data_IF_816468285791
#
_entry.id   IF_816468285791
#
_cell.length_a   1.000
_cell.length_b   1.000
_cell.length_c   1.000
_cell.angle_alpha   90.00
_cell.angle_beta   90.00
_cell.angle_gamma   90.00
#
_symmetry.space_group_name_H-M   'P 1'
#
loop_
_entity.id
_entity.type
_entity.pdbx_description
1 polymer ?
#
# COMPACT_ATOMS: atom_id res chain seq x y z
N UNK A 1 -9.24 21.34 -23.68
CA UNK A 1 -9.47 19.53 -23.93
C UNK A 1 -8.32 19.12 -24.03
N UNK A 2 -7.01 18.81 -23.23
CA UNK A 2 -6.23 18.10 -23.94
C UNK A 2 -6.40 16.77 -23.77
N UNK A 3 -6.18 16.16 -24.82
CA UNK A 3 -6.12 14.63 -24.67
C UNK A 3 -4.95 13.44 -24.28
N UNK A 4 -5.10 13.61 -23.23
CA UNK A 4 -3.63 12.28 -22.95
C UNK A 4 -4.05 11.41 -24.26
N UNK A 5 -3.10 11.36 -24.83
CA UNK A 5 -3.07 9.92 -26.04
C UNK A 5 -1.72 9.42 -25.43
N UNK A 6 -1.47 8.06 -24.84
CA UNK A 6 -0.56 7.07 -24.26
C UNK A 6 -0.72 6.74 -23.09
N UNK A 7 -1.06 5.88 -22.54
CA UNK A 7 -0.79 5.21 -21.16
C UNK A 7 -0.14 4.03 -22.04
N UNK A 8 1.76 4.75 -21.74
CA UNK A 8 2.13 4.03 -21.74
C UNK A 8 2.56 3.07 -19.94
N UNK A 9 2.63 1.47 -19.76
CA UNK A 9 2.54 0.87 -18.60
C UNK A 9 4.29 1.58 -18.12
N UNK A 10 4.46 2.05 -17.24
CA UNK A 10 5.55 1.94 -15.83
C UNK A 10 5.23 1.08 -15.51
N UNK A 11 6.62 0.03 -15.14
CA UNK A 11 6.96 -0.79 -14.43
C UNK A 11 7.49 -0.25 -13.52
N UNK A 12 7.24 -0.11 -11.55
CA UNK A 12 7.84 0.09 -10.84
C UNK A 12 8.52 -1.08 -9.72
N UNK A 13 9.59 -1.43 -9.20
CA UNK A 13 10.09 -2.75 -8.47
C UNK A 13 10.56 -1.51 -6.86
N UNK A 14 9.85 -1.92 -6.25
CA UNK A 14 10.60 -1.76 -4.55
C UNK A 14 11.93 -1.40 -4.65
N UNK A 15 12.37 -0.34 -4.27
CA UNK A 15 13.68 -0.77 -3.74
C UNK A 15 14.49 -1.86 -2.96
N UNK A 16 15.51 -2.77 -2.83
CA UNK A 16 15.48 -3.88 -2.61
C UNK A 16 15.59 -4.11 -1.09
N UNK A 17 16.57 -3.08 -0.81
CA UNK A 17 16.71 -2.42 1.04
C UNK A 17 15.38 -2.44 1.55
N UNK A 18 14.28 -2.45 1.06
CA UNK A 18 13.39 -1.88 1.84
C UNK A 18 11.74 -2.75 1.70
N UNK A 19 11.11 -3.00 2.59
CA UNK A 19 9.76 -4.43 2.69
C UNK A 19 8.97 -3.42 1.99
N UNK A 20 8.52 -1.87 1.62
CA UNK A 20 7.50 -1.22 0.97
C UNK A 20 8.19 -0.69 0.08
N UNK A 21 6.82 -0.24 -1.10
CA UNK A 21 7.02 0.78 -2.38
C UNK A 21 5.92 1.57 -1.97
N UNK A 22 6.36 3.28 -1.87
CA UNK A 22 5.11 4.27 -2.00
C UNK A 22 4.68 5.08 -3.41
N UNK A 23 4.33 4.87 -3.85
CA UNK A 23 3.73 5.03 -5.20
C UNK A 23 2.59 6.33 -4.89
N UNK A 24 2.83 7.67 -6.14
CA UNK A 24 1.92 8.46 -6.53
C UNK A 24 1.48 8.08 -7.78
N UNK A 25 -0.47 8.20 -7.46
CA UNK A 25 -1.28 8.08 -8.70
C UNK A 25 -2.05 9.26 -8.76
N UNK A 26 -1.99 10.02 -9.61
CA UNK A 26 -2.27 11.64 -9.65
C UNK A 26 -2.00 11.89 -8.07
N UNK A 27 -3.16 12.78 -7.18
CA UNK A 27 -3.38 13.26 -6.73
C UNK A 27 -3.20 12.21 -4.70
N UNK A 28 -3.30 10.90 -5.61
CA UNK A 28 -3.37 9.73 -4.53
C UNK A 28 -1.73 8.82 -4.53
N UNK A 29 -1.40 9.13 -2.94
CA UNK A 29 -0.57 8.26 -2.40
C UNK A 29 -0.34 7.35 -1.80
N UNK A 30 0.56 5.62 -2.88
CA UNK A 30 0.22 4.74 -2.04
C UNK A 30 0.68 4.27 -1.01
N UNK A 31 1.10 3.25 0.09
CA UNK A 31 2.19 2.28 -0.05
C UNK A 31 1.80 0.81 0.02
N UNK A 32 2.57 0.48 -0.41
CA UNK A 32 2.59 -0.56 -1.11
C UNK A 32 3.53 -1.61 0.20
N UNK A 33 2.91 -2.76 1.15
CA UNK A 33 3.89 -3.18 1.57
C UNK A 33 3.27 -4.80 1.72
N UNK A 34 4.11 -6.06 2.06
CA UNK A 34 3.40 -7.22 1.89
C UNK A 34 2.32 -7.70 2.96
N UNK A 35 3.19 -7.23 4.11
CA UNK A 35 1.99 -7.70 5.21
C UNK A 35 3.02 -8.42 6.33
N UNK A 36 3.99 -9.10 6.13
CA UNK A 36 4.98 -9.53 6.92
C UNK A 36 5.40 -8.46 8.53
N UNK A 37 5.44 -7.11 8.09
CA UNK A 37 5.83 -6.08 9.07
C UNK A 37 4.95 -6.26 9.88
N UNK A 38 4.30 -6.47 10.38
CA UNK A 38 2.76 -6.52 11.31
C UNK A 38 2.33 -7.72 11.70
N UNK A 39 1.84 -7.41 12.88
CA UNK A 39 0.69 -8.61 12.90
C UNK A 39 -1.22 -8.74 12.95
N UNK A 40 -1.67 -9.37 12.29
CA UNK A 40 -2.89 -9.44 12.09
C UNK A 40 -3.63 -7.93 13.03
N UNK A 41 -4.62 -7.53 12.51
CA UNK A 41 -4.91 -6.32 12.81
C UNK A 41 -3.97 -4.98 13.65
N UNK A 42 -3.03 -5.37 13.41
CA UNK A 42 -1.66 -3.94 13.40
C UNK A 42 -1.08 -3.14 12.38
N UNK A 43 -1.47 -3.36 11.43
CA UNK A 43 -1.34 -2.30 10.23
C UNK A 43 -1.32 -1.24 10.23
N UNK A 44 -2.74 -0.84 10.88
CA UNK A 44 -2.43 0.52 10.93
C UNK A 44 -1.95 1.63 12.33
N UNK A 45 -1.73 0.47 13.48
CA UNK A 45 -0.50 1.05 13.94
C UNK A 45 0.77 0.98 13.73
N UNK A 46 1.41 0.09 12.81
CA UNK A 46 2.62 -0.17 11.89
C UNK A 46 2.85 1.47 11.03
N UNK A 47 1.52 1.95 10.32
CA UNK A 47 1.46 2.32 9.29
C UNK A 47 1.64 4.01 10.32
N UNK A 48 1.03 4.02 10.89
CA UNK A 48 0.98 5.72 11.99
C UNK A 48 2.33 5.69 12.88
N UNK A 49 3.28 5.26 12.95
CA UNK A 49 4.62 5.11 13.28
C UNK A 49 5.82 5.59 11.86
N UNK A 50 5.06 5.22 11.11
CA UNK A 50 6.11 5.35 9.96
C UNK A 50 6.53 6.99 9.64
N UNK A 51 6.10 7.97 10.64
CA UNK A 51 6.20 9.24 10.49
C UNK A 51 7.97 9.45 10.33
N UNK A 52 8.48 8.90 11.14
CA UNK A 52 10.16 9.31 11.88
C UNK A 52 10.77 8.91 10.16
N UNK A 53 11.84 9.09 10.70
CA UNK A 53 13.10 8.96 9.41
C UNK A 53 12.89 9.13 7.83
N UNK A 54 11.80 10.00 7.43
CA UNK A 54 11.51 10.43 6.12
C UNK A 54 11.04 9.42 5.60
N UNK A 55 10.39 8.08 6.06
CA UNK A 55 9.69 6.95 5.48
C UNK A 55 8.42 7.62 5.00
N UNK A 56 8.81 7.32 3.15
CA UNK A 56 7.63 7.41 2.54
C UNK A 56 6.34 7.28 3.05
N UNK A 57 6.12 6.18 3.66
CA UNK A 57 4.74 5.55 4.06
C UNK A 57 3.78 6.88 4.61
N UNK A 58 4.48 6.95 5.89
CA UNK A 58 4.26 8.18 6.71
C UNK A 58 2.81 9.26 6.02
N UNK A 59 3.38 9.54 4.96
CA UNK A 59 2.57 10.37 3.91
C UNK A 59 1.35 9.71 3.06
N UNK A 60 1.35 8.59 2.91
CA UNK A 60 0.06 7.97 2.11
C UNK A 60 -1.14 8.01 2.44
N UNK A 61 -2.33 8.25 1.69
CA UNK A 61 -3.17 8.06 1.73
C UNK A 61 -4.11 6.72 1.95
N UNK A 62 -3.27 5.45 1.46
CA UNK A 62 -4.02 4.11 1.01
C UNK A 62 -2.98 3.43 1.44
N UNK A 63 -2.91 2.72 1.96
CA UNK A 63 -1.94 1.23 2.82
C UNK A 63 -2.31 -0.07 1.73
N UNK A 64 -2.04 -0.57 0.82
CA UNK A 64 -1.74 -1.69 0.18
C UNK A 64 -1.28 -3.05 0.98
N UNK A 65 -1.98 -3.73 1.41
CA UNK A 65 -0.98 -5.01 1.48
C UNK A 65 -1.67 -6.50 0.79
N UNK A 66 -1.21 -7.60 1.28
CA UNK A 66 -1.65 -8.95 1.23
C UNK A 66 -1.11 -10.03 2.41
N UNK A 67 -0.73 -10.82 2.47
CA UNK A 67 -0.33 -11.55 3.46
C UNK A 67 -1.02 -12.39 4.53
N UNK A 68 -2.34 -11.85 4.58
CA UNK A 68 -3.59 -12.96 5.18
C UNK A 68 -4.44 -13.44 4.62
N UNK A 69 -4.58 -13.53 3.10
CA UNK A 69 -5.09 -14.50 2.28
C UNK A 69 -6.64 -13.84 2.10
N UNK A 70 -6.99 -13.33 3.36
CA UNK A 70 -8.54 -12.58 3.23
C UNK A 70 -9.05 -11.38 2.81
N UNK A 71 -9.92 -10.36 2.42
CA UNK A 71 -10.33 -9.02 1.91
C UNK A 71 -10.45 -8.52 3.48
N UNK A 72 -9.55 -7.78 3.12
CA UNK A 72 -9.91 -6.80 5.15
C UNK A 72 -9.63 -5.25 4.14
N UNK A 73 -10.51 -4.08 4.42
CA UNK A 73 -10.60 -3.15 4.59
C UNK A 73 -11.01 -2.01 5.59
N UNK A 74 -10.13 -1.29 6.28
CA UNK A 74 -10.01 -0.43 7.52
C UNK A 74 -10.09 1.12 7.12
N UNK A 75 -11.13 2.20 7.55
CA UNK A 75 -10.77 3.25 7.21
C UNK A 75 -10.59 4.36 8.55
N UNK A 76 -9.83 5.44 8.39
CA UNK A 76 -10.28 6.45 9.62
C UNK A 76 -10.43 7.43 8.04
N UNK A 77 -10.50 8.73 9.45
CA UNK A 77 -10.82 10.01 8.43
C UNK A 77 -10.42 10.38 7.25
N UNK A 78 -9.11 10.22 6.84
CA UNK A 78 -8.48 10.59 5.43
C UNK A 78 -7.43 9.49 4.99
N UNK A 79 -7.82 8.24 5.40
CA UNK A 79 -6.61 6.96 5.22
C UNK A 79 -7.61 5.46 4.96
N UNK A 80 -7.21 4.74 3.94
CA UNK A 80 -7.68 3.76 4.28
C UNK A 80 -6.71 2.41 3.86
N UNK A 81 -6.78 1.50 4.62
CA UNK A 81 -5.96 0.01 4.61
C UNK A 81 -6.80 -1.19 3.61
N UNK A 82 -6.02 -1.26 3.00
CA UNK A 82 -6.63 -2.53 1.77
C UNK A 82 -5.80 -3.39 1.89
N UNK A 83 -6.84 -4.65 2.32
CA UNK A 83 -5.99 -6.08 2.06
C UNK A 83 -6.82 -6.87 1.11
N UNK A 84 -5.81 -7.30 -0.16
CA UNK A 84 -6.10 -8.00 -1.40
C UNK A 84 -6.22 -9.42 -0.23
N UNK A 85 -7.57 -10.26 -1.37
CA UNK A 85 -7.30 -11.66 -1.05
C UNK A 85 -6.35 -12.36 -1.88
N UNK A 86 -6.14 -13.80 -1.75
CA UNK A 86 -5.22 -14.37 -2.56
C UNK A 86 -5.70 -14.48 -4.34
N UNK A 87 -4.92 -14.32 -5.06
CA UNK A 87 -5.35 -14.64 -6.83
C UNK A 87 -5.82 -15.65 -7.07
N UNK A 88 -5.26 -16.58 -6.53
CA UNK A 88 -5.63 -18.38 -6.92
C UNK A 88 -6.72 -18.82 -5.73
N UNK A 89 -7.03 -18.34 -5.09
CA UNK A 89 -7.69 -18.10 -3.89
C UNK A 89 -7.03 -20.01 -2.95
N UNK A 90 -6.05 -20.08 -3.27
CA UNK A 90 -5.27 -20.89 -2.45
C UNK A 90 -5.13 -20.34 -1.31
N UNK A 91 -5.13 -20.94 -0.35
CA UNK A 91 -5.23 -20.91 1.42
C UNK A 91 -5.67 -19.28 1.95
N UNK A 92 -7.25 -19.40 1.89
CA UNK A 92 -8.15 -19.09 2.41
C UNK A 92 -8.40 -20.16 3.56
#
# INVERSE_FOLDING_TARGET
MVGVTGFEPEIRTPDPERSYMAVAAGDTVFTIAHGHQWRRGKAMDWWAVQTFHDQNPGAADILVHGHYHTWELETTDKRARIQSSTLDGGSN
#
